data_IF_118889025707
#
_entry.id   IF_118889025707
#
_cell.length_a   1.000
_cell.length_b   1.000
_cell.length_c   1.000
_cell.angle_alpha   90.00
_cell.angle_beta   90.00
_cell.angle_gamma   90.00
#
_symmetry.space_group_name_H-M   'P 1'
#
loop_
_entity.id
_entity.type
_entity.pdbx_description
1 polymer ?
#
# COMPACT_ATOMS: atom_id res chain seq x y z
N UNK A 1 8.29 13.66 21.94
CA UNK A 1 7.01 13.57 20.72
C UNK A 1 8.05 13.42 19.90
N UNK A 2 7.64 12.20 18.79
CA UNK A 2 8.75 11.94 17.91
C UNK A 2 8.74 13.29 16.77
N UNK A 3 9.75 13.76 15.81
CA UNK A 3 10.36 14.75 14.63
C UNK A 3 9.31 14.41 13.80
N UNK A 4 8.42 15.05 13.39
CA UNK A 4 7.53 15.26 12.20
C UNK A 4 8.30 14.99 11.06
N UNK A 5 7.49 14.61 9.80
CA UNK A 5 8.09 14.10 8.52
C UNK A 5 9.11 15.91 7.94
N UNK A 6 9.91 15.43 7.12
CA UNK A 6 10.49 16.50 6.77
C UNK A 6 9.45 16.72 5.13
N UNK A 7 9.67 17.90 4.93
CA UNK A 7 8.85 18.69 3.92
C UNK A 7 10.05 18.29 2.75
N UNK A 8 10.98 18.56 2.90
CA UNK A 8 12.00 18.54 1.17
C UNK A 8 12.33 17.01 1.28
N UNK A 9 12.41 17.00 -0.04
CA UNK A 9 12.25 16.30 -0.98
C UNK A 9 13.68 14.78 -0.37
N UNK A 10 13.92 14.15 -0.30
CA UNK A 10 14.50 13.15 0.07
C UNK A 10 14.99 11.98 -0.74
N UNK A 11 15.49 11.34 -0.68
CA UNK A 11 16.76 10.26 -1.03
C UNK A 11 16.70 8.97 -1.04
N UNK A 12 16.21 8.23 -1.99
CA UNK A 12 16.43 6.44 -1.81
C UNK A 12 17.93 5.79 -1.02
N UNK A 13 18.57 6.95 -1.12
CA UNK A 13 20.09 6.39 -0.12
C UNK A 13 20.99 5.65 -1.28
N UNK A 14 21.29 4.56 -0.61
CA UNK A 14 22.96 4.07 -1.84
C UNK A 14 22.05 3.51 -3.02
N UNK A 15 22.82 3.74 -3.78
CA UNK A 15 22.64 2.62 -5.04
C UNK A 15 21.25 3.66 -5.96
N UNK A 16 20.51 4.73 -5.35
CA UNK A 16 19.63 5.70 -6.48
C UNK A 16 20.63 6.82 -6.89
N UNK A 17 20.29 6.75 -8.29
CA UNK A 17 21.16 8.58 -9.17
C UNK A 17 20.21 9.37 -7.59
N UNK A 18 20.95 10.32 -7.73
CA UNK A 18 20.62 11.50 -6.74
C UNK A 18 19.30 12.67 -7.45
N UNK A 19 18.89 12.21 -8.63
CA UNK A 19 17.50 12.44 -9.29
C UNK A 19 16.58 11.81 -8.82
N UNK A 20 16.65 10.85 -8.47
CA UNK A 20 15.71 9.81 -7.94
C UNK A 20 15.26 10.00 -6.24
N UNK A 21 14.18 10.86 -6.27
CA UNK A 21 13.68 11.31 -4.90
C UNK A 21 12.03 10.68 -4.76
N UNK A 22 11.96 11.23 -3.54
CA UNK A 22 10.28 11.24 -3.05
C UNK A 22 10.32 11.64 -1.79
N UNK A 23 9.26 12.12 -1.53
CA UNK A 23 8.78 12.95 -0.58
C UNK A 23 7.52 12.85 0.54
N UNK A 24 7.85 12.91 1.70
CA UNK A 24 7.07 12.83 2.74
C UNK A 24 5.99 14.27 2.49
N UNK A 25 4.37 13.57 2.68
CA UNK A 25 2.93 13.85 2.79
C UNK A 25 3.30 15.11 4.43
N UNK A 26 3.28 15.94 4.40
CA UNK A 26 2.76 16.67 5.72
C UNK A 26 1.41 16.80 5.92
N UNK A 27 0.55 15.93 5.12
CA UNK A 27 -1.00 15.74 5.31
C UNK A 27 -1.97 17.00 5.85
N UNK A 28 -1.40 17.47 5.35
CA UNK A 28 -2.35 19.33 5.64
C UNK A 28 -3.24 19.73 4.19
N UNK A 29 -3.37 19.01 2.99
CA UNK A 29 -4.29 19.35 1.81
C UNK A 29 -5.58 18.39 2.44
N UNK A 30 -6.42 17.84 1.12
CA UNK A 30 -7.52 17.18 0.67
C UNK A 30 -6.83 15.83 1.49
N UNK A 31 -8.79 15.55 2.51
CA UNK A 31 -9.00 13.57 2.99
C UNK A 31 -9.66 12.84 2.48
N UNK A 32 -9.46 12.12 1.50
CA UNK A 32 -10.68 11.22 0.97
C UNK A 32 -10.18 9.43 1.51
N UNK A 33 -10.90 8.87 2.31
CA UNK A 33 -10.97 7.43 2.60
C UNK A 33 -11.94 6.06 1.17
N UNK A 34 -11.18 5.22 1.31
CA UNK A 34 -12.28 4.58 0.75
C UNK A 34 -12.36 3.39 1.65
N UNK A 35 -13.16 2.71 2.24
CA UNK A 35 -13.29 1.71 3.08
C UNK A 35 -14.43 1.02 2.50
N UNK A 36 -13.59 -0.74 2.65
CA UNK A 36 -14.39 -1.88 1.97
C UNK A 36 -14.54 -2.93 2.58
N UNK A 37 -15.69 -3.27 2.70
CA UNK A 37 -16.13 -4.65 3.90
C UNK A 37 -17.13 -5.83 3.91
N UNK A 38 -16.16 -6.75 3.60
CA UNK A 38 -17.05 -7.61 3.03
C UNK A 38 -17.54 -9.17 3.94
N UNK A 39 -18.29 -8.99 4.34
CA UNK A 39 -18.81 -10.14 4.46
C UNK A 39 -19.35 -11.85 4.24
N UNK A 40 -19.73 -11.21 2.93
CA UNK A 40 -19.90 -12.54 1.57
C UNK A 40 -21.13 -13.47 2.57
N UNK A 41 -22.12 -12.18 3.11
CA UNK A 41 -23.72 -12.76 3.06
C UNK A 41 -23.93 -13.93 2.28
N UNK A 42 -24.42 -14.64 2.43
CA UNK A 42 -25.03 -16.17 2.30
C UNK A 42 -23.99 -16.85 0.65
N UNK A 43 -23.04 -16.71 1.12
CA UNK A 43 -21.94 -17.51 0.37
C UNK A 43 -20.97 -18.51 1.34
N UNK A 44 -20.86 -19.62 0.92
CA UNK A 44 -19.73 -20.31 1.95
C UNK A 44 -18.66 -19.40 2.62
N UNK A 45 -18.45 -20.02 3.29
CA UNK A 45 -17.07 -19.14 4.66
C UNK A 45 -17.36 -17.45 3.99
N UNK A 46 -18.88 -17.75 4.83
CA UNK A 46 -19.03 -15.96 5.40
C UNK A 46 -18.37 -15.51 6.27
N UNK A 47 -17.89 -14.09 6.65
CA UNK A 47 -17.46 -13.60 7.50
C UNK A 47 -18.83 -12.74 8.43
N UNK A 48 -17.88 -12.05 9.30
CA UNK A 48 -19.07 -11.35 10.09
C UNK A 48 -18.86 -9.97 10.70
N UNK A 49 -17.29 -9.61 11.06
CA UNK A 49 -16.44 -8.39 11.46
C UNK A 49 -16.36 -7.28 10.21
N UNK A 50 -16.43 -7.58 9.17
CA UNK A 50 -15.79 -7.00 8.10
C UNK A 50 -16.31 -5.51 7.91
N UNK A 51 -17.99 -5.46 8.14
CA UNK A 51 -18.63 -4.15 7.68
C UNK A 51 -18.55 -3.44 8.96
N UNK A 52 -18.27 -4.59 10.06
CA UNK A 52 -18.08 -3.66 11.50
C UNK A 52 -16.91 -3.05 11.47
N UNK A 53 -15.79 -3.48 11.01
CA UNK A 53 -14.38 -2.80 10.97
C UNK A 53 -14.60 -1.72 10.48
N UNK A 54 -14.87 -1.67 9.21
CA UNK A 54 -14.99 0.01 8.18
C UNK A 54 -16.13 0.69 8.98
N UNK A 55 -17.03 0.31 9.82
CA UNK A 55 -18.02 1.22 10.56
C UNK A 55 -17.22 2.16 11.59
N UNK A 56 -16.18 1.46 12.13
CA UNK A 56 -15.37 2.29 13.43
C UNK A 56 -13.98 2.48 12.30
N UNK A 57 -13.46 2.39 11.66
CA UNK A 57 -12.96 3.20 10.87
C UNK A 57 -12.96 4.00 10.03
N UNK A 58 -14.45 4.40 9.86
CA UNK A 58 -15.12 5.31 9.26
C UNK A 58 -15.03 6.19 10.28
N UNK A 59 -16.06 5.75 11.84
CA UNK A 59 -15.91 6.81 12.94
C UNK A 59 -14.52 7.32 13.06
N UNK A 60 -13.57 6.49 13.55
CA UNK A 60 -12.17 6.85 13.71
C UNK A 60 -11.88 8.07 12.92
N UNK A 61 -11.67 8.10 11.63
CA UNK A 61 -11.28 8.59 10.84
C UNK A 61 -12.09 10.15 10.80
N UNK A 62 -13.09 10.43 10.97
CA UNK A 62 -14.12 11.69 11.12
C UNK A 62 -13.74 11.85 12.22
N UNK A 63 -13.71 11.60 13.61
CA UNK A 63 -13.86 12.14 14.75
C UNK A 63 -12.86 12.47 15.34
N UNK A 64 -11.69 11.88 14.58
CA UNK A 64 -10.01 12.05 15.02
C UNK A 64 -9.05 13.25 14.13
N UNK A 65 -9.59 12.22 12.72
CA UNK A 65 -8.67 12.67 11.53
C UNK A 65 -9.49 14.04 10.58
N UNK A 66 -10.57 13.96 10.91
CA UNK A 66 -11.11 15.02 10.56
C UNK A 66 -11.56 14.51 8.42
N UNK A 67 -11.50 13.42 8.66
CA UNK A 67 -12.24 12.69 7.00
C UNK A 67 -13.78 13.20 7.64
N UNK A 68 -14.37 13.86 6.35
CA UNK A 68 -15.46 14.64 5.91
C UNK A 68 -15.75 13.21 5.49
N UNK A 69 -17.29 12.89 5.89
CA UNK A 69 -17.79 11.83 5.62
C UNK A 69 -18.38 11.64 3.91
N UNK A 70 -18.32 12.89 3.18
CA UNK A 70 -18.85 13.32 1.98
C UNK A 70 -17.40 12.62 0.92
N UNK A 71 -15.83 12.86 1.28
CA UNK A 71 -15.23 12.65 0.82
C UNK A 71 -14.69 11.37 1.71
N UNK A 72 -15.65 10.41 1.52
CA UNK A 72 -15.61 8.93 1.91
C UNK A 72 -16.42 7.93 0.87
N UNK A 73 -15.77 6.64 0.57
CA UNK A 73 -16.72 6.02 0.09
C UNK A 73 -16.34 4.97 0.16
N UNK A 74 -17.33 4.60 0.73
CA UNK A 74 -17.84 2.93 2.19
C UNK A 74 -18.81 1.79 1.35
N UNK A 75 -17.79 1.27 0.89
CA UNK A 75 -18.39 -0.13 0.33
C UNK A 75 -18.71 -1.67 1.12
N UNK A 76 -20.16 -1.98 1.30
CA UNK A 76 -20.07 -3.07 2.00
C UNK A 76 -20.87 -4.07 1.35
N UNK A 77 -21.56 -5.25 1.58
CA UNK A 77 -22.34 -6.06 1.16
C UNK A 77 -23.35 -6.04 1.80
N UNK A 78 -23.78 -5.13 2.56
CA UNK A 78 -25.06 -4.87 3.12
C UNK A 78 -26.02 -4.13 2.71
N UNK A 79 -25.14 -3.23 1.59
CA UNK A 79 -25.84 -1.85 1.13
C UNK A 79 -27.30 -2.57 0.45
N UNK A 80 -28.35 -1.29 -0.05
CA UNK A 80 -29.12 -1.63 -0.63
C UNK A 80 -28.81 -0.67 -2.05
N UNK A 81 -27.93 0.19 -1.70
CA UNK A 81 -27.74 0.83 -3.54
C UNK A 81 -26.76 0.04 -3.65
N UNK A 82 -27.07 -0.35 -5.70
CA UNK A 82 -25.90 -0.97 -6.07
C UNK A 82 -24.48 -0.67 -6.61
N UNK A 83 -24.20 0.64 -6.37
CA UNK A 83 -23.45 1.51 -6.18
C UNK A 83 -22.42 1.13 -5.28
N UNK A 84 -22.66 1.04 -4.23
CA UNK A 84 -22.64 0.79 -2.52
C UNK A 84 -21.64 -0.72 -2.22
N UNK A 85 -22.03 -1.66 -3.12
CA UNK A 85 -21.97 -2.59 -3.21
C UNK A 85 -20.41 -3.54 -3.94
N UNK A 86 -19.61 -3.55 -3.19
CA UNK A 86 -18.10 -4.18 -3.42
C UNK A 86 -17.99 -5.68 -4.20
N UNK A 87 -18.66 -5.06 -4.94
CA UNK A 87 -18.61 -6.02 -6.87
C UNK A 87 -17.43 -5.48 -7.25
N UNK A 88 -16.35 -6.36 -7.74
CA UNK A 88 -14.90 -5.98 -8.60
C UNK A 88 -15.44 -4.54 -9.83
N UNK A 89 -16.00 -4.47 -10.52
CA UNK A 89 -16.02 -3.08 -11.06
C UNK A 89 -16.15 -2.10 -10.30
N UNK A 90 -16.99 -2.23 -8.85
CA UNK A 90 -17.24 -0.53 -7.84
C UNK A 90 -15.91 -0.72 -6.83
N UNK A 91 -15.24 -1.70 -7.11
CA UNK A 91 -13.87 -1.61 -5.99
C UNK A 91 -13.04 -0.91 -6.86
N UNK A 92 -12.74 -1.22 -7.96
CA UNK A 92 -11.76 -0.53 -9.06
C UNK A 92 -12.09 0.66 -9.49
N UNK A 93 -13.46 1.32 -9.85
CA UNK A 93 -13.38 2.58 -9.97
C UNK A 93 -13.59 3.23 -8.52
N UNK A 94 -13.24 2.42 -7.56
CA UNK A 94 -13.64 3.36 -6.07
C UNK A 94 -11.92 3.67 -5.83
N UNK A 95 -11.16 2.62 -6.15
CA UNK A 95 -9.42 2.90 -5.88
C UNK A 95 -9.17 3.83 -6.91
N UNK A 96 -9.89 3.92 -8.58
CA UNK A 96 -9.51 5.33 -9.08
C UNK A 96 -10.26 6.61 -8.68
N UNK A 97 -11.60 6.77 -8.52
CA UNK A 97 -12.09 7.69 -7.95
C UNK A 97 -11.00 8.43 -6.27
N UNK A 98 -10.07 7.42 -5.58
CA UNK A 98 -9.28 7.38 -4.44
C UNK A 98 -8.45 8.80 -5.00
N UNK A 99 -7.28 8.07 -5.92
CA UNK A 99 -6.05 8.36 -6.08
C UNK A 99 -6.59 9.59 -7.17
N UNK A 100 -8.10 10.30 -7.72
CA UNK A 100 -7.79 10.96 -8.51
C UNK A 100 -7.77 12.39 -8.25
N UNK A 101 -6.72 12.66 -9.34
CA UNK A 101 -6.90 14.51 -9.32
C UNK A 101 -5.69 14.83 -7.53
N UNK A 102 -5.25 14.02 -6.82
CA UNK A 102 -4.50 14.22 -5.75
C UNK A 102 -3.55 14.84 -5.82
N UNK A 103 -3.45 15.51 -4.71
CA UNK A 103 -2.34 16.88 -5.10
C UNK A 103 -1.00 16.61 -3.72
N UNK A 104 0.24 17.00 -3.76
CA UNK A 104 1.09 16.57 -2.87
C UNK A 104 0.69 17.72 -1.19
N UNK A 105 1.01 17.03 -0.39
CA UNK A 105 0.47 16.89 0.96
C UNK A 105 -1.34 16.53 0.75
N UNK A 106 -2.03 15.87 0.07
CA UNK A 106 -3.22 15.28 0.22
C UNK A 106 -2.82 13.87 0.87
N UNK A 107 -3.89 13.27 1.97
CA UNK A 107 -4.04 12.23 2.66
C UNK A 107 -5.26 11.18 2.32
N UNK A 108 -4.81 10.02 1.58
CA UNK A 108 -5.87 9.54 1.24
C UNK A 108 -5.70 7.98 2.12
N UNK A 109 -6.59 7.62 2.46
CA UNK A 109 -6.63 6.25 3.26
C UNK A 109 -7.23 5.26 2.34
N UNK A 110 -6.88 3.65 2.69
CA UNK A 110 -7.81 2.81 2.17
C UNK A 110 -7.92 2.62 3.06
N UNK A 111 -9.08 1.22 3.86
CA UNK A 111 -9.25 0.24 4.19
C UNK A 111 -9.94 -1.16 3.56
N UNK A 112 -9.77 -2.17 3.68
CA UNK A 112 -9.65 -3.35 3.70
C UNK A 112 -10.10 -4.66 4.33
N UNK A 113 -11.43 -4.66 4.46
CA UNK A 113 -11.29 -6.02 5.58
C UNK A 113 -12.37 -7.12 4.75
N UNK A 114 -12.08 -8.37 4.43
CA UNK A 114 -12.46 -9.03 3.94
C UNK A 114 -11.44 -10.45 3.62
N UNK A 115 -12.16 -11.36 2.39
CA UNK A 115 -10.96 -12.54 2.61
C UNK A 115 -9.68 -11.68 1.57
N UNK A 116 -8.57 -12.45 1.93
CA UNK A 116 -7.43 -12.19 0.64
C UNK A 116 -6.73 -13.65 0.71
N UNK A 117 -6.32 -14.05 -0.30
CA UNK A 117 -5.64 -14.85 -0.73
C UNK A 117 -4.34 -15.17 -1.73
N UNK A 118 -3.50 -16.01 -1.94
CA UNK A 118 -2.87 -16.14 -3.30
C UNK A 118 -3.07 -16.81 -4.37
N UNK A 119 -2.54 -16.08 -5.65
CA UNK A 119 -2.97 -16.89 -6.86
C UNK A 119 -1.29 -16.94 -7.44
N UNK A 120 -1.33 -17.79 -8.39
CA UNK A 120 0.48 -18.57 -9.18
C UNK A 120 0.52 -16.38 -10.42
N UNK A 121 1.44 -16.32 -9.60
CA UNK A 121 2.40 -15.17 -10.60
C UNK A 121 2.76 -15.49 -11.94
N UNK A 122 2.29 -14.82 -12.99
CA UNK A 122 2.42 -15.58 -14.53
C UNK A 122 2.98 -13.89 -14.87
N UNK A 123 3.85 -13.22 -14.14
CA UNK A 123 4.52 -12.16 -14.69
C UNK A 123 6.12 -12.20 -14.04
N UNK A 124 6.15 -12.88 -13.10
CA UNK A 124 7.39 -13.21 -12.71
C UNK A 124 8.27 -12.26 -11.70
N UNK A 125 7.35 -11.24 -11.22
CA UNK A 125 7.76 -9.94 -10.34
C UNK A 125 7.79 -10.72 -9.10
N UNK A 126 7.05 -11.49 -8.32
CA UNK A 126 7.28 -12.13 -7.10
C UNK A 126 8.22 -13.16 -6.87
N UNK A 127 9.31 -12.83 -5.81
CA UNK A 127 9.98 -13.70 -5.23
C UNK A 127 9.34 -14.81 -4.78
N UNK A 128 8.23 -15.27 -3.98
CA UNK A 128 8.06 -16.42 -4.26
C UNK A 128 6.86 -17.29 -5.13
N UNK A 129 7.05 -16.59 -6.42
CA UNK A 129 5.66 -16.85 -7.10
C UNK A 129 4.49 -16.89 -7.22
N UNK A 130 3.75 -15.67 -6.18
CA UNK A 130 2.59 -16.05 -5.66
C UNK A 130 2.15 -14.48 -6.14
N UNK A 131 0.70 -13.60 -6.35
CA UNK A 131 0.57 -12.59 -6.15
C UNK A 131 -0.34 -12.63 -4.90
N UNK A 132 -0.06 -11.56 -4.27
CA UNK A 132 -1.66 -11.75 -3.23
C UNK A 132 -2.92 -10.89 -3.84
N UNK A 133 -3.93 -11.49 -3.40
CA UNK A 133 -5.00 -10.88 -4.23
C UNK A 133 -6.37 -10.57 -2.70
N UNK A 134 -7.16 -9.78 -3.42
CA UNK A 134 -8.57 -9.34 -2.33
C UNK A 134 -9.74 -10.22 -3.32
N UNK A 135 -10.45 -10.55 -2.70
CA UNK A 135 -12.22 -11.04 -3.03
C UNK A 135 -13.51 -10.55 -3.09
N UNK A 136 -13.71 -9.52 -4.15
CA UNK A 136 -15.03 -8.69 -4.05
C UNK A 136 -15.88 -9.74 -3.84
N UNK A 137 -17.26 -9.17 -4.05
CA UNK A 137 -18.51 -10.08 -3.39
C UNK A 137 -18.77 -10.81 -4.37
N UNK A 138 -18.40 -10.60 -5.72
CA UNK A 138 -18.89 -11.10 -6.71
C UNK A 138 -17.38 -11.89 -7.03
N UNK A 139 -16.72 -12.34 -6.55
CA UNK A 139 -15.36 -13.04 -7.00
C UNK A 139 -15.83 -13.84 -7.77
N UNK A 140 -16.46 -15.29 -7.67
CA UNK A 140 -17.00 -16.01 -8.46
C UNK A 140 -17.05 -16.13 -9.44
N UNK A 141 -17.67 -15.03 -10.13
CA UNK A 141 -18.06 -14.69 -11.91
C UNK A 141 -17.07 -14.05 -12.36
N UNK A 142 -16.75 -12.52 -11.65
CA UNK A 142 -15.88 -11.32 -11.97
C UNK A 142 -14.15 -11.58 -11.44
N UNK A 143 -13.87 -13.13 -10.59
CA UNK A 143 -12.66 -13.13 -10.42
C UNK A 143 -12.13 -12.13 -9.01
N UNK A 144 -10.70 -12.13 -8.75
CA UNK A 144 -10.33 -11.88 -8.17
C UNK A 144 -9.47 -10.38 -8.30
N UNK A 145 -9.29 -9.62 -7.42
CA UNK A 145 -8.26 -8.29 -7.92
C UNK A 145 -7.10 -8.65 -7.06
N UNK A 146 -5.64 -8.46 -7.90
CA UNK A 146 -4.19 -8.81 -7.64
C UNK A 146 -3.60 -7.39 -7.11
N UNK A 147 -2.53 -7.62 -6.53
CA UNK A 147 -1.45 -7.03 -5.73
C UNK A 147 -1.08 -5.50 -7.03
N UNK A 148 -1.15 -6.06 -7.99
CA UNK A 148 -0.15 -5.73 -9.26
C UNK A 148 -1.21 -4.57 -9.92
N UNK A 149 -2.92 -4.90 -10.18
CA UNK A 149 -3.74 -4.36 -10.65
C UNK A 149 -3.56 -2.62 -9.27
N UNK A 150 -3.59 -3.32 -7.91
CA UNK A 150 -3.78 -2.27 -7.11
C UNK A 150 -2.89 -1.40 -6.99
N UNK A 151 -1.85 -1.65 -7.09
CA UNK A 151 -0.15 -1.10 -7.54
C UNK A 151 -0.99 -0.23 -8.41
N UNK A 152 -0.89 -0.04 -9.42
CA UNK A 152 -0.70 0.29 -11.27
C UNK A 152 -2.39 1.60 -10.72
N UNK A 153 -3.65 0.72 -9.94
CA UNK A 153 -4.56 2.21 -9.89
C UNK A 153 -3.91 2.80 -8.80
N UNK A 154 -3.39 2.57 -7.41
CA UNK A 154 -3.31 3.39 -6.52
C UNK A 154 -1.93 3.76 -5.79
N UNK A 155 -1.13 3.70 -6.77
CA UNK A 155 0.36 3.50 -6.22
C UNK A 155 0.85 4.40 -7.22
N UNK A 156 1.20 3.60 -8.59
CA UNK A 156 1.98 4.16 -9.90
C UNK A 156 1.58 5.92 -10.56
N UNK A 157 0.21 6.11 -10.00
CA UNK A 157 -0.43 7.54 -10.77
C UNK A 157 -0.01 8.58 -9.53
N UNK A 158 0.43 8.35 -8.34
CA UNK A 158 0.56 9.19 -6.93
C UNK A 158 1.31 10.30 -7.44
N UNK A 159 1.53 11.60 -7.55
CA UNK A 159 2.61 12.60 -6.79
C UNK A 159 3.45 12.83 -6.17
N UNK A 160 4.72 13.06 -6.40
CA UNK A 160 5.64 13.22 -5.07
C UNK A 160 4.69 14.05 -3.83
N UNK A 161 4.68 13.29 -2.31
CA UNK A 161 4.13 14.23 -1.33
C UNK A 161 3.19 13.52 -1.23
N UNK A 162 2.06 13.04 -2.20
CA UNK A 162 0.92 12.48 -1.66
C UNK A 162 0.92 11.09 -0.79
N UNK A 163 0.11 11.71 0.45
CA UNK A 163 0.25 10.63 1.37
C UNK A 163 -1.12 9.22 1.03
N UNK A 164 -0.83 8.32 0.33
CA UNK A 164 -1.98 7.28 0.64
C UNK A 164 -1.50 5.89 1.64
N UNK A 165 -2.72 5.81 2.90
CA UNK A 165 -2.26 4.88 4.02
C UNK A 165 -3.04 4.08 3.74
N UNK A 166 -2.87 2.41 4.21
CA UNK A 166 -3.16 1.27 3.84
C UNK A 166 -3.58 0.39 5.01
N UNK A 167 -4.32 -0.18 5.40
CA UNK A 167 -4.93 -1.21 6.44
C UNK A 167 -6.00 -2.12 5.21
N UNK A 168 -4.72 -3.00 5.41
CA UNK A 168 -5.49 -4.55 5.30
C UNK A 168 -5.70 -5.53 6.19
N UNK A 169 -6.72 -5.62 6.44
CA UNK A 169 -7.41 -7.11 7.68
C UNK A 169 -7.93 -8.11 6.60
N UNK A 170 -6.94 -8.51 6.02
CA UNK A 170 -7.15 -10.10 5.31
C UNK A 170 -5.87 -10.62 5.46
N UNK A 171 -5.98 -12.07 5.35
CA UNK A 171 -4.87 -13.05 5.35
C UNK A 171 -4.36 -13.13 3.89
N UNK A 172 -2.91 -13.20 3.77
CA UNK A 172 -1.99 -12.71 2.61
C UNK A 172 -2.15 -11.13 1.96
N UNK A 173 -2.09 -10.36 2.79
CA UNK A 173 -2.27 -8.88 2.33
C UNK A 173 -0.35 -8.36 2.80
N UNK A 174 0.44 -8.86 2.78
CA UNK A 174 2.17 -8.61 2.87
C UNK A 174 2.51 -7.56 1.72
N UNK A 175 1.77 -8.15 0.35
CA UNK A 175 2.44 -7.45 -0.73
C UNK A 175 1.23 -6.97 -1.45
N UNK A 176 0.24 -6.80 -0.82
CA UNK A 176 -1.44 -6.26 -0.78
C UNK A 176 -1.59 -4.85 -2.10
N UNK A 177 -0.07 -4.16 -2.05
CA UNK A 177 0.47 -3.01 -2.99
C UNK A 177 1.71 -2.98 -3.24
N UNK A 178 2.26 -4.33 -3.06
CA UNK A 178 3.92 -4.50 -4.03
C UNK A 178 4.83 -3.59 -3.25
N UNK A 179 4.61 -3.15 -2.14
CA UNK A 179 5.30 -2.05 -1.55
C UNK A 179 6.55 -2.65 -1.14
N UNK A 180 8.14 -2.02 -1.75
CA UNK A 180 9.20 -3.08 -1.74
C UNK A 180 9.99 -2.61 -0.48
N UNK A 181 9.74 -2.01 0.52
CA UNK A 181 10.28 -1.50 1.76
C UNK A 181 9.42 -2.39 2.78
N UNK A 182 9.82 -3.18 3.73
CA UNK A 182 8.73 -3.92 4.93
C UNK A 182 9.52 -3.50 6.07
N UNK A 183 9.23 -3.21 6.86
CA UNK A 183 9.41 -3.10 8.71
C UNK A 183 8.54 -4.20 9.44
N UNK A 184 8.92 -4.51 10.22
CA UNK A 184 8.71 -4.90 11.63
C UNK A 184 9.35 -4.03 12.68
N UNK A 185 8.62 -4.81 13.84
CA UNK A 185 8.89 -4.33 15.31
C UNK A 185 10.56 -4.52 15.68
N UNK A 186 11.27 -5.65 15.23
CA UNK A 186 12.83 -5.91 14.47
C UNK A 186 13.57 -5.08 13.85
N UNK A 187 13.34 -4.69 12.94
CA UNK A 187 13.52 -4.00 12.11
C UNK A 187 13.33 -3.96 10.78
N UNK A 188 14.09 -3.57 9.64
CA UNK A 188 13.89 -3.52 8.51
C UNK A 188 13.97 -5.23 8.19
N UNK A 189 12.80 -5.39 7.68
CA UNK A 189 12.95 -7.21 6.64
C UNK A 189 12.45 -6.97 5.38
N UNK A 190 12.72 -6.53 4.55
CA UNK A 190 12.91 -6.05 3.22
C UNK A 190 13.67 -4.66 2.86
N UNK A 191 14.24 -4.95 1.88
CA UNK A 191 15.09 -3.24 1.15
C UNK A 191 15.18 -3.91 -0.34
N UNK A 192 14.75 -3.19 -1.44
CA UNK A 192 15.24 -3.37 -2.87
C UNK A 192 17.01 -2.72 -3.10
N UNK A 193 17.37 -3.58 -4.28
CA UNK A 193 18.68 -3.41 -4.29
C UNK A 193 18.82 -2.52 -5.37
N UNK A 194 18.56 -0.98 -5.16
CA UNK A 194 18.65 -0.27 -6.41
C UNK A 194 19.52 0.06 -6.98
N UNK A 195 21.17 -0.06 -6.79
CA UNK A 195 22.03 -0.40 -7.52
C UNK A 195 22.05 -1.38 -8.49
N UNK A 196 21.77 -2.71 -8.60
CA UNK A 196 21.60 -3.92 -9.21
C UNK A 196 20.63 -3.64 -10.11
N UNK A 197 19.43 -3.02 -9.69
CA UNK A 197 18.37 -3.03 -10.75
C UNK A 197 18.85 -1.75 -11.60
N UNK A 198 19.38 -0.75 -11.22
CA UNK A 198 19.69 0.51 -12.30
C UNK A 198 20.88 0.37 -13.28
N UNK A 199 22.06 -1.08 -12.80
CA UNK A 199 22.96 -1.54 -13.89
C UNK A 199 22.06 -2.60 -15.21
N UNK A 200 21.42 -3.24 -14.30
CA UNK A 200 20.36 -3.99 -15.31
C UNK A 200 19.64 -3.50 -16.26
N UNK A 201 19.09 -2.02 -15.69
CA UNK A 201 18.39 -0.93 -17.06
C UNK A 201 19.53 -0.33 -17.80
N UNK A 202 20.36 -0.36 -17.43
CA UNK A 202 21.43 -0.07 -18.15
C UNK A 202 22.01 -1.01 -19.45
N UNK A 203 22.69 -2.01 -18.84
CA UNK A 203 22.65 -3.07 -19.88
C UNK A 203 21.48 -3.05 -20.88
N UNK A 204 20.31 -3.34 -20.18
CA UNK A 204 18.91 -3.68 -21.41
C UNK A 204 18.89 -2.38 -22.50
N UNK A 205 18.73 -0.93 -21.95
CA UNK A 205 18.98 0.13 -22.95
C UNK A 205 20.38 -0.13 -23.59
N UNK A 206 21.15 -0.47 -23.23
CA UNK A 206 22.61 -0.42 -23.88
C UNK A 206 22.19 -2.07 -25.82
N UNK A 207 21.75 -2.72 -24.99
CA UNK A 207 21.67 -4.34 -25.67
C UNK A 207 20.65 -4.11 -26.80
N UNK A 208 19.29 -3.45 -26.49
CA UNK A 208 18.35 -3.08 -27.86
C UNK A 208 18.93 -2.44 -28.74
N UNK A 209 19.98 -1.81 -29.17
CA UNK A 209 20.65 -1.27 -30.26
C UNK A 209 21.47 -2.39 -30.72
N UNK A 210 21.19 -3.20 -31.79
CA UNK A 210 21.62 -4.53 -32.33
C UNK A 210 23.06 -4.53 -33.12
N UNK A 211 23.93 -5.50 -32.33
CA UNK A 211 25.20 -5.94 -33.00
C UNK A 211 25.58 -4.90 -34.12
N UNK A 212 26.71 -4.20 -33.88
CA UNK A 212 27.25 -3.38 -35.20
C UNK A 212 28.19 -2.14 -34.81
N UNK A 213 29.14 -2.16 -34.63
CA UNK A 213 30.04 -1.22 -34.56
C UNK A 213 29.95 0.33 -33.66
N UNK A 214 31.39 -0.15 -32.85
CA UNK A 214 31.19 0.50 -31.41
C UNK A 214 31.56 2.04 -31.67
N UNK A 215 32.40 2.25 -33.05
CA UNK A 215 33.51 3.28 -33.18
C UNK A 215 32.50 4.78 -33.70
N UNK A 216 31.26 4.40 -34.23
CA UNK A 216 30.47 5.29 -34.74
C UNK A 216 28.69 5.52 -33.61
N UNK A 217 29.07 4.95 -32.88
CA UNK A 217 27.84 4.90 -31.43
C UNK A 217 28.57 6.45 -30.34
N UNK A 218 29.61 6.59 -30.52
CA UNK A 218 30.12 7.58 -28.96
C UNK A 218 29.46 8.69 -29.60
N UNK A 219 29.17 9.51 -30.89
CA UNK A 219 29.33 10.77 -31.15
C UNK A 219 27.51 10.88 -31.07
N UNK A 220 26.49 10.03 -31.23
CA UNK A 220 25.13 9.79 -31.21
C UNK A 220 24.32 9.39 -30.02
N UNK A 221 25.10 8.87 -29.15
CA UNK A 221 24.96 8.28 -28.29
C UNK A 221 25.22 9.65 -27.07
N UNK A 222 25.73 10.32 -27.25
CA UNK A 222 25.88 11.56 -26.64
C UNK A 222 24.37 12.55 -26.65
N UNK A 223 24.33 12.42 -27.87
CA UNK A 223 23.34 13.30 -28.27
C UNK A 223 21.61 12.55 -27.45
N UNK A 224 21.98 11.25 -27.48
CA UNK A 224 20.25 10.64 -27.11
C UNK A 224 20.56 10.74 -25.70
N UNK A 225 21.42 9.95 -25.23
CA UNK A 225 21.51 10.10 -23.54
C UNK A 225 21.04 11.51 -22.98
N UNK A 226 20.94 12.87 -23.53
CA UNK A 226 21.14 13.62 -22.77
C UNK A 226 19.36 13.91 -23.08
N UNK A 227 18.80 13.13 -24.02
CA UNK A 227 17.63 13.67 -24.24
C UNK A 227 16.21 12.27 -23.98
N UNK A 228 17.19 11.37 -23.62
CA UNK A 228 16.40 9.80 -22.81
C UNK A 228 16.69 9.82 -21.26
N UNK A 229 17.78 10.54 -20.47
CA UNK A 229 17.85 10.33 -19.44
C UNK A 229 17.14 11.31 -18.67
N UNK A 230 16.37 12.03 -19.03
CA UNK A 230 15.05 12.96 -18.15
C UNK A 230 14.14 12.77 -17.91
N UNK A 231 13.65 11.49 -18.52
CA UNK A 231 11.67 11.19 -17.98
C UNK A 231 11.69 9.65 -18.31
N UNK A 232 12.36 8.74 -19.12
CA UNK A 232 11.66 7.38 -19.63
C UNK A 232 12.68 6.10 -18.49
N UNK A 233 13.97 6.54 -18.09
CA UNK A 233 14.66 5.98 -17.17
C UNK A 233 14.20 5.35 -16.00
N UNK A 234 13.52 6.62 -15.74
CA UNK A 234 12.93 6.78 -13.70
C UNK A 234 11.76 6.28 -13.73
N UNK A 235 10.82 6.21 -15.24
CA UNK A 235 9.62 5.88 -14.48
C UNK A 235 9.99 4.05 -15.09
N UNK A 236 10.47 4.13 -15.93
CA UNK A 236 11.11 2.09 -16.23
C UNK A 236 11.48 2.01 -14.81
N UNK A 237 12.17 2.53 -13.82
CA UNK A 237 13.21 2.18 -12.77
C UNK A 237 11.81 1.66 -11.49
N UNK A 238 11.01 2.69 -11.45
CA UNK A 238 9.98 2.54 -10.33
C UNK A 238 8.90 1.30 -11.11
N UNK A 239 8.71 1.13 -11.84
CA UNK A 239 7.94 -0.21 -12.49
C UNK A 239 8.66 -1.29 -12.25
N UNK A 240 9.86 -1.59 -12.32
CA UNK A 240 10.77 -2.60 -11.52
C UNK A 240 10.99 -2.98 -10.50
N UNK A 241 11.41 -2.10 -9.63
CA UNK A 241 11.73 -1.59 -8.27
C UNK A 241 10.40 -1.92 -7.11
N UNK A 242 9.27 -1.38 -7.90
CA UNK A 242 8.01 -1.10 -7.21
C UNK A 242 7.73 0.24 -6.05
N UNK A 243 8.99 1.07 -6.37
CA UNK A 243 9.56 2.11 -5.63
C UNK A 243 8.46 3.33 -6.14
N UNK A 244 8.16 4.00 -5.08
CA UNK A 244 7.54 5.25 -5.61
C UNK A 244 7.75 6.84 -4.93
N UNK A 245 7.53 7.95 -6.10
CA UNK A 245 8.25 9.27 -5.61
C UNK A 245 7.00 9.62 -4.41
N UNK A 246 5.51 9.30 -4.42
CA UNK A 246 4.29 9.43 -3.16
C UNK A 246 4.98 9.03 -1.91
N UNK A 247 4.53 8.91 -1.52
CA UNK A 247 4.29 8.91 0.81
C UNK A 247 3.19 7.51 0.38
N UNK A 248 3.86 6.28 0.56
CA UNK A 248 2.65 5.46 0.42
C UNK A 248 3.15 4.70 1.83
N UNK A 249 2.50 4.56 2.20
CA UNK A 249 2.38 3.57 3.77
C UNK A 249 1.42 2.11 4.03
N UNK A 250 1.48 0.68 3.81
CA UNK A 250 0.57 -0.13 4.56
C UNK A 250 0.91 -0.76 5.62
N UNK A 251 -0.14 -1.15 6.42
CA UNK A 251 -0.34 -1.74 7.74
C UNK A 251 -1.05 -3.56 6.87
N UNK A 252 -0.25 -4.34 7.44
CA UNK A 252 -0.90 -5.52 6.85
C UNK A 252 -1.02 -6.23 8.44
N UNK A 253 -1.70 -7.57 8.46
CA UNK A 253 -1.27 -8.67 9.29
C UNK A 253 -0.89 -10.23 8.56
N UNK A 254 0.54 -10.33 9.00
CA UNK A 254 0.74 -11.77 8.72
C UNK A 254 0.60 -12.53 9.83
N UNK A 255 0.28 -13.63 8.81
CA UNK A 255 -0.02 -14.95 9.87
C UNK A 255 1.39 -15.85 9.53
N UNK A 256 1.84 -16.56 10.53
CA UNK A 256 2.72 -17.51 10.19
C UNK A 256 2.66 -18.76 9.74
N UNK A 257 1.33 -18.89 10.11
CA UNK A 257 0.76 -20.89 9.57
C UNK A 257 -0.70 -20.57 9.40
N UNK A 258 -1.06 -20.30 8.90
CA UNK A 258 -2.62 -20.95 7.78
C UNK A 258 -3.89 -20.33 8.42
N UNK A 259 -4.91 -20.04 7.87
CA UNK A 259 -6.25 -19.65 7.62
C UNK A 259 -6.60 -18.58 9.08
N UNK A 260 -7.38 -17.83 7.90
CA UNK A 260 -8.43 -16.93 8.33
C UNK A 260 -9.42 -16.97 8.97
N UNK A 261 -9.49 -17.58 10.26
CA UNK A 261 -10.41 -17.79 11.63
C UNK A 261 -10.98 -16.02 11.84
N UNK A 262 -11.97 -15.69 11.79
CA UNK A 262 -12.16 -14.83 11.91
C UNK A 262 -12.16 -14.71 13.80
N UNK A 263 -11.75 -13.57 13.97
CA UNK A 263 -11.03 -13.11 15.31
C UNK A 263 -12.36 -12.81 16.33
N UNK A 264 -13.09 -13.46 17.47
CA UNK A 264 -13.74 -13.00 18.44
C UNK A 264 -13.24 -12.42 19.38
N UNK A 265 -13.30 -11.24 19.92
CA UNK A 265 -13.14 -10.59 21.50
C UNK A 265 -14.52 -9.79 21.77
N UNK A 266 -15.04 -10.36 22.76
CA UNK A 266 -15.94 -9.67 23.65
C UNK A 266 -17.58 -9.85 23.29
N UNK A 267 -17.15 -11.15 22.15
CA UNK A 267 -18.59 -11.59 21.56
C UNK A 267 -19.02 -10.59 20.00
N UNK A 268 -17.81 -10.16 19.68
CA UNK A 268 -18.06 -10.11 18.44
C UNK A 268 -17.07 -10.59 17.27
N UNK A 269 -17.39 -10.42 16.14
CA UNK A 269 -16.08 -10.85 14.97
C UNK A 269 -15.72 -9.45 14.57
N UNK A 270 -14.58 -9.37 14.76
CA UNK A 270 -13.42 -8.11 14.08
C UNK A 270 -12.27 -8.90 13.44
N UNK A 271 -11.67 -7.58 12.54
CA UNK A 271 -10.43 -7.21 12.50
C UNK A 271 -9.20 -7.32 13.21
N UNK A 272 -8.42 -7.95 13.34
CA UNK A 272 -7.35 -7.45 14.66
C UNK A 272 -7.05 -6.31 14.20
N UNK A 273 -6.03 -5.98 13.10
CA UNK A 273 -5.31 -5.19 13.19
C UNK A 273 -5.85 -3.68 13.11
N UNK A 274 -6.95 -3.72 12.48
CA UNK A 274 -7.75 -2.45 12.44
C UNK A 274 -8.19 -2.03 13.80
N UNK A 275 -8.62 -2.87 14.74
CA UNK A 275 -8.85 -3.09 15.59
C UNK A 275 -7.75 -2.45 16.77
N UNK A 276 -6.95 -3.26 16.80
CA UNK A 276 -4.98 -2.87 17.48
C UNK A 276 -4.85 -1.75 16.77
N UNK A 277 -4.98 -0.79 16.02
CA UNK A 277 -4.49 0.53 14.72
C UNK A 277 -5.54 1.68 15.33
N UNK A 278 -6.67 1.69 15.53
CA UNK A 278 -7.70 2.52 15.99
C UNK A 278 -7.46 2.35 17.71
N UNK A 279 -7.30 1.80 18.35
CA UNK A 279 -7.44 1.33 19.56
C UNK A 279 -5.86 1.99 19.92
N UNK A 280 -5.06 1.83 19.78
CA UNK A 280 -3.52 2.43 19.90
C UNK A 280 -3.28 3.85 19.59
N UNK A 281 -3.98 4.09 18.29
CA UNK A 281 -4.14 5.90 17.89
C UNK A 281 -4.73 6.39 18.70
N UNK A 282 -6.23 5.94 19.28
CA UNK A 282 -7.21 6.82 20.31
C UNK A 282 -6.83 6.86 21.72
N UNK A 283 -5.32 6.28 22.43
CA UNK A 283 -5.10 6.01 23.60
C UNK A 283 -3.31 6.79 23.32
N UNK A 284 -2.78 6.70 22.21
CA UNK A 284 -1.33 7.43 21.83
C UNK A 284 -1.51 8.23 20.77
N UNK A 285 -2.45 9.36 20.74
CA UNK A 285 -2.47 10.06 19.07
C UNK A 285 -0.69 9.93 18.69
N UNK A 286 -0.06 10.75 19.25
CA UNK A 286 1.45 10.76 19.37
C UNK A 286 2.60 9.64 19.57
N UNK A 287 2.80 8.96 18.42
CA UNK A 287 3.37 8.13 17.83
C UNK A 287 4.56 8.11 16.72
N UNK A 288 5.52 7.51 16.74
CA UNK A 288 6.59 7.22 15.54
C UNK A 288 5.94 6.09 15.01
N UNK A 289 6.56 5.59 13.84
CA UNK A 289 6.06 4.47 13.02
C UNK A 289 6.35 3.21 13.28
N UNK A 290 7.75 3.15 14.45
CA UNK A 290 8.24 2.23 14.83
C UNK A 290 6.92 2.02 16.32
N UNK A 291 6.82 3.18 16.89
CA UNK A 291 6.09 3.17 18.16
C UNK A 291 5.06 2.47 18.05
N UNK A 292 4.34 3.15 16.89
CA UNK A 292 2.63 2.59 16.34
C UNK A 292 2.80 1.27 16.00
N UNK A 293 4.25 0.57 15.46
CA UNK A 293 4.19 -0.48 14.84
C UNK A 293 4.28 -1.59 16.34
N UNK A 294 5.02 -1.25 17.11
CA UNK A 294 4.98 -1.92 18.45
C UNK A 294 3.82 -1.87 19.32
N UNK A 295 3.31 -0.47 19.43
CA UNK A 295 1.93 -0.64 20.24
C UNK A 295 0.64 -1.46 19.67
N UNK A 296 0.57 -1.47 18.07
CA UNK A 296 -0.03 -2.35 17.04
C UNK A 296 0.26 -3.93 17.64
N UNK A 297 1.19 -4.24 17.77
CA UNK A 297 1.63 -5.62 18.14
C UNK A 297 1.53 -5.95 19.46
N UNK A 298 1.68 -5.01 20.75
CA UNK A 298 1.14 -5.48 21.82
C UNK A 298 -0.24 -5.30 22.06
N UNK A 299 -1.31 -4.96 21.69
CA UNK A 299 -2.25 -5.00 21.39
C UNK A 299 -2.58 -6.22 20.84
N UNK A 300 -2.18 -6.71 19.88
CA UNK A 300 -2.19 -7.94 19.32
C UNK A 300 -1.43 -9.25 20.12
N UNK A 301 -0.83 -9.14 20.33
CA UNK A 301 0.30 -10.26 21.69
C UNK A 301 -0.53 -11.12 22.33
N UNK A 302 -0.72 -12.34 22.61
CA UNK A 302 -1.48 -13.42 23.00
C UNK A 302 -2.95 -13.17 23.22
N UNK A 303 -3.27 -12.51 21.96
CA UNK A 303 -5.00 -12.46 21.87
C UNK A 303 -5.18 -12.84 20.15
N UNK A 304 -4.18 -12.65 19.42
CA UNK A 304 -4.17 -12.89 17.82
C UNK A 304 -2.67 -13.41 17.58
N UNK A 305 -2.87 -14.32 16.67
CA UNK A 305 -1.59 -14.58 16.18
C UNK A 305 -1.12 -13.88 15.01
N UNK A 306 -1.42 -12.89 14.70
CA UNK A 306 -1.46 -12.01 13.74
C UNK A 306 -0.05 -11.13 14.02
N UNK A 307 1.20 -11.12 13.15
CA UNK A 307 2.24 -9.61 13.53
C UNK A 307 2.07 -8.90 12.67
N UNK A 308 2.15 -7.59 13.14
CA UNK A 308 1.85 -6.27 11.91
C UNK A 308 3.19 -5.89 11.40
N UNK A 309 2.97 -5.80 10.16
CA UNK A 309 4.52 -5.61 9.57
C UNK A 309 3.82 -3.95 9.00
N UNK A 310 4.72 -3.68 8.64
CA UNK A 310 4.73 -1.87 7.99
C UNK A 310 5.78 -1.98 6.65
N UNK A 311 4.87 -1.75 5.34
CA UNK A 311 5.26 -1.94 4.21
C UNK A 311 5.30 -0.27 3.78
N UNK A 312 5.98 0.45 2.55
CA UNK A 312 6.14 1.45 2.53
C UNK A 312 6.68 1.47 0.54
N UNK A 313 6.84 2.16 -0.41
CA UNK A 313 7.10 3.03 -1.26
C UNK A 313 8.01 3.30 -1.43
N UNK A 314 9.34 3.74 -0.23
CA UNK A 314 10.30 4.37 -0.40
C UNK A 314 10.53 4.33 1.29
N UNK A 315 11.95 4.49 1.47
CA UNK A 315 12.94 4.26 2.92
C UNK A 315 12.29 5.23 3.98
N UNK A 316 11.79 4.51 5.00
CA UNK A 316 10.98 5.18 6.21
C UNK A 316 12.30 5.52 7.20
N UNK A 317 12.19 6.63 7.55
CA UNK A 317 12.59 6.82 8.66
C UNK A 317 11.63 6.18 9.77
N UNK A 318 11.78 5.51 10.62
CA UNK A 318 10.73 4.66 11.49
C UNK A 318 10.73 5.94 12.59
N UNK A 319 11.57 6.70 13.25
CA UNK A 319 11.49 7.60 14.04
C UNK A 319 10.51 8.94 13.93
N UNK A 320 10.21 8.71 12.92
CA UNK A 320 9.27 9.68 12.62
C UNK A 320 7.86 9.93 12.95
N UNK A 321 7.16 10.74 13.07
CA UNK A 321 5.79 10.71 14.11
C UNK A 321 5.03 10.50 12.67
N UNK A 322 4.19 9.40 13.04
CA UNK A 322 3.43 8.67 12.39
C UNK A 322 1.81 9.76 12.31
N UNK A 323 1.63 10.48 11.22
CA UNK A 323 0.86 11.69 10.49
C UNK A 323 -0.31 11.13 9.51
N UNK A 324 -1.79 11.39 9.57
CA UNK A 324 -2.71 11.12 8.31
C UNK A 324 -3.49 12.51 8.55
#
# INVERSE_FOLDING_TARGET
MPPRPPMEAQTFGKGAPSNYRFQYSACTGRRKALLIGINYVGQPNALRGCINDVTNMSTFLHDKYGYRREDMVILTDDQQNPMSVPNKANILRAMQWLVRDAQPNDSLFIHFSGHGGRTPDLDGDEEDGYDDVIYPVDYRTAGHIVDDDMHDIMVRPLQPGVRLTAIFDSCHSGTALDLPYVYSTQGILKEPNLAKEAAQDLFSAITSYGQGDFASVAQTAIGFLKKAALGDSARQRTVRTKTSPADVVMFSGSKDTQTSADTFQDGEARGALSWAFIKTLQQRPNQSYLQLLNSVRSELEGKYSQKPQLSCSHPLDVNLLFVM
#
